data_IF_057639824814
#
_entry.id   IF_057639824814
#
_cell.length_a   1.000
_cell.length_b   1.000
_cell.length_c   1.000
_cell.angle_alpha   90.00
_cell.angle_beta   90.00
_cell.angle_gamma   90.00
#
_symmetry.space_group_name_H-M   'P 1'
#
loop_
_entity.id
_entity.type
_entity.pdbx_description
1 polymer ?
#
# COMPACT_ATOMS: atom_id res chain seq x y z
N UNK A 1 9.08 -11.36 20.84
CA UNK A 1 9.44 -10.44 20.46
C UNK A 1 8.29 -10.10 19.60
N UNK A 2 8.59 -7.90 19.54
CA UNK A 2 7.47 -7.25 18.68
C UNK A 2 8.28 -6.94 17.22
N UNK A 3 7.28 -7.42 16.13
CA UNK A 3 7.71 -7.51 14.70
C UNK A 3 7.25 -5.66 14.48
N UNK A 4 8.34 -5.21 13.95
CA UNK A 4 7.80 -3.94 13.24
C UNK A 4 7.70 -3.45 11.91
N UNK A 5 6.72 -2.98 11.37
CA UNK A 5 6.46 -2.96 9.85
C UNK A 5 6.31 -0.91 9.53
N UNK A 6 7.10 -0.79 8.84
CA UNK A 6 7.09 0.51 8.56
C UNK A 6 6.34 0.53 6.74
N UNK A 7 5.41 1.40 6.50
CA UNK A 7 3.96 1.27 5.14
C UNK A 7 3.90 2.84 5.25
N UNK A 8 4.67 3.00 3.58
CA UNK A 8 4.36 4.09 2.94
C UNK A 8 3.93 3.54 1.47
N UNK A 9 3.22 4.79 1.12
CA UNK A 9 2.17 4.90 -0.07
C UNK A 9 2.04 5.71 -1.22
N UNK A 10 1.60 5.25 -2.25
CA UNK A 10 1.00 6.15 -3.27
C UNK A 10 2.22 7.93 -3.31
N UNK A 11 3.43 7.22 -3.39
CA UNK A 11 4.57 7.97 -3.77
C UNK A 11 4.65 8.68 -4.51
N UNK A 12 4.01 8.69 -5.88
CA UNK A 12 3.69 9.42 -7.31
C UNK A 12 4.84 10.32 -7.87
N UNK A 13 6.01 9.50 -8.22
CA UNK A 13 7.03 10.03 -8.68
C UNK A 13 6.53 10.89 -10.28
N UNK A 14 6.86 11.78 -10.61
CA UNK A 14 6.05 11.88 -11.84
C UNK A 14 5.65 13.45 -12.33
N UNK A 15 5.16 13.79 -13.44
CA UNK A 15 4.50 15.35 -13.48
C UNK A 15 3.37 15.90 -12.71
N UNK A 16 3.43 17.37 -12.32
CA UNK A 16 2.15 17.67 -11.72
C UNK A 16 0.99 16.95 -12.07
N UNK A 17 0.31 16.38 -10.91
CA UNK A 17 -1.39 16.09 -11.40
C UNK A 17 -2.45 17.02 -10.49
N UNK A 18 -3.12 17.02 -11.51
CA UNK A 18 -4.48 17.75 -11.09
C UNK A 18 -5.44 17.35 -11.22
N UNK A 19 -6.39 17.54 -10.48
CA UNK A 19 -8.11 17.17 -10.76
C UNK A 19 -9.06 18.53 -10.20
N UNK A 20 -9.68 18.83 -11.49
CA UNK A 20 -10.69 19.82 -11.63
C UNK A 20 -10.30 20.84 -11.51
N UNK A 21 -9.64 21.32 -12.27
CA UNK A 21 -8.28 22.37 -12.42
C UNK A 21 -7.28 22.50 -11.12
N UNK A 22 -7.87 21.94 -10.09
CA UNK A 22 -6.99 21.91 -8.73
C UNK A 22 -5.36 20.87 -8.51
N UNK A 23 -4.17 22.04 -8.29
CA UNK A 23 -3.25 20.74 -8.02
C UNK A 23 -3.99 19.62 -6.42
N UNK A 24 -3.18 18.39 -6.93
CA UNK A 24 -4.17 17.40 -6.79
C UNK A 24 -2.75 16.45 -5.50
N UNK A 25 -1.72 15.96 -6.40
CA UNK A 25 -0.34 15.37 -6.13
C UNK A 25 0.60 16.02 -6.35
N UNK A 26 1.03 16.46 -5.01
CA UNK A 26 2.31 17.23 -5.17
C UNK A 26 3.87 16.23 -5.48
N UNK A 27 3.47 15.76 -6.52
CA UNK A 27 4.72 14.93 -7.17
C UNK A 27 6.40 15.35 -7.32
N UNK A 28 6.34 16.42 -7.50
CA UNK A 28 7.61 17.23 -7.84
C UNK A 28 8.18 17.12 -5.88
N UNK A 29 7.52 17.08 -5.01
CA UNK A 29 8.07 17.03 -3.46
C UNK A 29 8.36 15.46 -3.27
N UNK A 30 7.97 14.29 -4.46
CA UNK A 30 7.68 13.09 -4.03
C UNK A 30 9.40 12.76 -3.64
N UNK A 31 10.69 12.86 -4.60
CA UNK A 31 11.89 12.48 -4.10
C UNK A 31 12.19 13.30 -2.93
N UNK A 32 12.07 14.08 -2.35
CA UNK A 32 12.36 14.71 -1.35
C UNK A 32 11.40 14.08 -0.18
N UNK A 33 10.44 13.89 -0.09
CA UNK A 33 9.37 12.97 0.91
C UNK A 33 10.01 11.65 1.09
N UNK A 34 9.91 10.78 0.14
CA UNK A 34 10.62 9.26 0.04
C UNK A 34 12.32 9.55 0.58
N UNK A 35 12.87 10.02 -0.13
CA UNK A 35 14.05 10.40 0.97
C UNK A 35 14.08 10.92 2.52
N UNK A 36 13.12 11.53 2.82
CA UNK A 36 13.11 11.62 4.61
C UNK A 36 12.35 10.74 5.07
N UNK A 37 11.37 9.98 4.56
CA UNK A 37 11.01 8.82 4.90
C UNK A 37 11.97 7.75 5.06
N UNK A 38 12.43 7.86 4.57
CA UNK A 38 13.54 6.50 4.29
C UNK A 38 15.03 7.12 5.39
N UNK A 39 15.47 8.34 5.56
CA UNK A 39 16.10 8.68 6.72
C UNK A 39 15.46 8.74 7.94
N UNK A 40 14.15 8.82 8.30
CA UNK A 40 13.71 9.01 9.82
C UNK A 40 13.93 6.90 9.93
N UNK A 41 13.35 6.09 8.92
CA UNK A 41 13.63 4.82 9.09
C UNK A 41 14.83 4.24 9.14
N UNK A 42 15.86 4.99 9.25
CA UNK A 42 16.94 4.44 9.44
C UNK A 42 17.47 4.64 10.44
N UNK A 43 16.98 6.19 10.81
CA UNK A 43 18.13 6.75 11.90
C UNK A 43 16.92 7.17 13.32
N UNK A 44 15.50 7.19 13.41
CA UNK A 44 14.86 7.44 14.09
C UNK A 44 13.75 5.99 14.03
N UNK A 45 13.24 5.21 13.65
CA UNK A 45 12.37 3.93 13.84
C UNK A 45 12.72 3.03 14.12
N UNK A 46 13.53 2.60 12.97
CA UNK A 46 14.35 1.39 12.64
C UNK A 46 13.72 0.27 13.09
N UNK A 47 12.92 0.26 11.69
CA UNK A 47 11.62 -0.96 11.75
C UNK A 47 12.22 -1.98 11.17
N UNK A 48 12.10 -3.56 11.19
CA UNK A 48 12.14 -4.73 10.58
C UNK A 48 11.79 -4.43 9.26
N UNK A 49 10.78 -4.34 8.74
CA UNK A 49 10.68 -4.36 7.21
C UNK A 49 10.37 -3.13 6.61
N UNK A 50 10.35 -2.80 5.51
CA UNK A 50 9.54 -1.54 5.41
C UNK A 50 8.52 -2.09 4.20
N UNK A 51 7.46 -1.63 3.51
CA UNK A 51 6.56 -2.26 2.69
C UNK A 51 6.02 -1.10 1.98
N UNK A 52 6.37 -0.98 0.96
CA UNK A 52 5.47 0.30 -0.35
C UNK A 52 4.36 -0.53 -1.02
N UNK A 53 3.56 -0.06 -0.49
CA UNK A 53 1.73 0.09 -0.98
C UNK A 53 1.41 -0.06 -2.19
N UNK A 54 2.55 0.19 -3.21
CA UNK A 54 2.28 1.29 -4.58
C UNK A 54 1.44 2.62 -4.94
N UNK A 55 1.76 2.65 -5.86
CA UNK A 55 1.61 3.89 -6.92
C UNK A 55 2.67 4.83 -6.99
N UNK A 56 3.87 4.05 -6.99
CA UNK A 56 5.00 4.48 -6.80
C UNK A 56 5.13 6.19 -8.09
N UNK A 57 4.94 6.28 -9.19
CA UNK A 57 4.68 6.61 -10.42
C UNK A 57 3.30 7.03 -10.50
N UNK A 58 3.40 8.38 -10.99
CA UNK A 58 2.05 8.65 -12.08
C UNK A 58 2.48 8.67 -13.45
N UNK A 59 1.57 8.21 -14.21
CA UNK A 59 1.86 7.31 -15.39
C UNK A 59 2.23 8.49 -16.69
N UNK A 60 2.96 9.04 -17.46
CA UNK A 60 2.55 9.60 -18.33
C UNK A 60 3.44 9.04 -19.32
N UNK A 61 4.32 8.08 -19.85
CA UNK A 61 4.65 7.05 -20.72
C UNK A 61 5.44 6.10 -20.75
N UNK A 62 6.38 5.12 -21.50
CA UNK A 62 6.74 3.99 -21.21
C UNK A 62 8.36 4.36 -20.84
N UNK A 63 9.13 5.65 -22.11
CA UNK A 63 10.24 5.59 -21.04
C UNK A 63 10.67 6.82 -19.86
N UNK A 64 9.77 7.30 -19.63
CA UNK A 64 9.50 8.33 -18.33
C UNK A 64 9.17 7.40 -17.18
N UNK A 65 7.99 6.66 -17.37
CA UNK A 65 7.88 5.95 -16.64
C UNK A 65 8.84 4.75 -15.81
N UNK A 66 9.51 4.52 -16.61
CA UNK A 66 10.26 3.53 -16.41
C UNK A 66 11.90 4.03 -15.53
N UNK A 67 11.97 5.71 -16.29
CA UNK A 67 12.89 5.80 -15.55
C UNK A 67 12.55 6.62 -13.78
N UNK A 68 11.22 7.08 -13.93
CA UNK A 68 10.87 7.38 -12.64
C UNK A 68 10.40 6.43 -11.53
N UNK A 69 9.94 5.27 -12.23
CA UNK A 69 9.86 4.24 -10.99
C UNK A 69 11.48 3.58 -10.80
N UNK A 70 12.18 3.10 -11.57
CA UNK A 70 13.86 3.51 -11.32
C UNK A 70 14.22 4.03 -9.76
N UNK A 71 13.84 5.69 -10.38
CA UNK A 71 14.42 7.23 -9.47
C UNK A 71 14.31 6.16 -8.06
N UNK A 72 12.06 6.18 -8.11
CA UNK A 72 11.50 5.56 -6.58
C UNK A 72 12.25 4.88 -5.50
N UNK A 73 12.57 3.28 -6.96
CA UNK A 73 12.86 2.22 -6.43
C UNK A 73 14.26 2.09 -5.29
N UNK A 74 15.14 3.34 -5.85
CA UNK A 74 16.77 3.82 -5.84
C UNK A 74 16.41 4.55 -4.43
N UNK A 75 15.65 5.62 -4.35
CA UNK A 75 15.37 6.34 -3.49
C UNK A 75 14.71 5.28 -1.80
N UNK A 76 14.23 4.67 -2.16
CA UNK A 76 13.08 3.41 -1.21
C UNK A 76 14.59 2.43 -0.84
N UNK A 77 15.25 1.95 -1.77
CA UNK A 77 16.91 1.34 -1.43
C UNK A 77 17.76 1.32 -0.62
N UNK A 78 17.61 3.30 -0.21
CA UNK A 78 18.29 3.64 0.72
C UNK A 78 18.37 2.91 2.15
N UNK A 79 17.30 2.19 2.46
CA UNK A 79 15.96 1.95 3.41
C UNK A 79 17.40 1.02 4.04
N UNK A 80 17.70 0.70 5.32
CA UNK A 80 18.80 -0.34 5.77
C UNK A 80 17.09 -0.97 6.08
N UNK A 81 16.29 -0.85 6.51
CA UNK A 81 15.31 -2.13 6.27
C UNK A 81 15.23 -3.26 5.33
N UNK A 82 14.82 -4.11 5.81
CA UNK A 82 13.89 -4.94 4.33
C UNK A 82 13.32 -4.52 3.91
N UNK A 83 13.26 -4.39 2.55
CA UNK A 83 12.28 -3.78 1.59
C UNK A 83 11.12 -4.86 1.03
N UNK A 84 10.02 -4.67 1.03
CA UNK A 84 9.00 -5.48 0.14
C UNK A 84 8.05 -4.60 -0.67
N UNK A 85 7.31 -5.02 -1.68
CA UNK A 85 6.63 -3.78 -2.86
C UNK A 85 5.03 -4.92 -3.12
N UNK A 86 4.08 -3.62 -2.75
CA UNK A 86 2.71 -3.86 -3.60
C UNK A 86 2.70 -3.47 -4.78
N UNK A 87 2.25 -3.80 -6.14
CA UNK A 87 2.01 -3.12 -7.33
C UNK A 87 0.57 -1.79 -7.19
N UNK A 88 1.04 -0.83 -7.43
CA UNK A 88 -0.17 -0.07 -7.66
C UNK A 88 -0.72 -0.29 -9.16
N UNK A 89 -2.33 0.68 -9.53
CA UNK A 89 -2.07 0.52 -10.68
C UNK A 89 -1.66 1.37 -11.38
N UNK A 90 -1.30 2.73 -11.03
CA UNK A 90 -0.10 3.51 -11.59
C UNK A 90 0.70 3.05 -12.31
N UNK A 91 1.66 2.19 -11.42
CA UNK A 91 3.01 1.27 -11.71
C UNK A 91 2.92 0.56 -13.18
N UNK A 92 1.78 -0.38 -13.69
CA UNK A 92 1.54 -1.02 -14.31
C UNK A 92 1.00 -0.83 -15.66
N UNK A 93 0.37 0.56 -15.89
CA UNK A 93 0.32 1.19 -16.91
C UNK A 93 0.56 0.97 -18.48
N UNK A 94 2.21 1.25 -18.46
CA UNK A 94 3.21 1.23 -19.47
C UNK A 94 4.49 0.46 -18.72
N UNK A 95 4.61 -0.18 -17.76
CA UNK A 95 5.90 -1.07 -17.60
C UNK A 95 4.74 -2.19 -17.33
N UNK A 96 6.04 -3.34 -17.90
CA UNK A 96 5.68 -4.85 -17.73
C UNK A 96 5.80 -5.35 -16.24
N UNK A 97 5.10 -6.60 -16.07
CA UNK A 97 5.65 -7.14 -14.45
C UNK A 97 6.73 -7.49 -14.92
N UNK A 98 7.75 -7.76 -16.00
CA UNK A 98 8.93 -8.23 -15.69
C UNK A 98 9.77 -6.56 -15.30
N UNK A 99 9.61 -5.74 -15.95
CA UNK A 99 10.35 -4.48 -15.70
C UNK A 99 10.25 -3.90 -14.20
N UNK A 100 8.98 -4.58 -13.58
CA UNK A 100 8.61 -3.82 -11.99
C UNK A 100 9.16 -4.95 -11.00
N UNK A 101 9.50 -6.41 -11.70
CA UNK A 101 10.02 -7.42 -10.60
C UNK A 101 11.35 -7.33 -10.64
N UNK A 102 11.95 -6.58 -12.46
CA UNK A 102 13.32 -6.44 -12.18
C UNK A 102 13.74 -5.60 -11.33
N UNK A 103 13.06 -4.16 -11.25
CA UNK A 103 13.22 -2.75 -10.74
C UNK A 103 12.88 -3.04 -8.90
N UNK A 104 12.46 -4.03 -8.79
CA UNK A 104 12.19 -4.46 -7.12
C UNK A 104 13.75 -4.68 -6.59
N UNK A 105 14.06 -5.47 -7.43
CA UNK A 105 15.35 -6.31 -7.08
C UNK A 105 15.17 -7.55 -6.03
N UNK A 106 14.60 -8.53 -6.15
CA UNK A 106 14.15 -9.33 -5.34
C UNK A 106 14.27 -10.65 -6.31
N UNK A 107 15.14 -11.42 -6.85
CA UNK A 107 15.12 -12.20 -7.76
C UNK A 107 14.00 -13.24 -7.63
N UNK A 108 13.99 -13.82 -5.96
CA UNK A 108 13.16 -14.13 -5.55
C UNK A 108 11.71 -14.33 -5.64
N UNK A 109 11.34 -12.98 -5.98
CA UNK A 109 9.82 -12.99 -6.76
C UNK A 109 9.60 -12.35 -7.87
N UNK A 110 8.98 -13.36 -8.63
CA UNK A 110 8.80 -13.63 -9.43
C UNK A 110 7.41 -13.96 -10.53
N UNK A 111 6.86 -13.24 -9.50
CA UNK A 111 4.93 -12.73 -9.67
C UNK A 111 4.94 -11.66 -8.90
N UNK A 112 3.82 -10.52 -8.77
CA UNK A 112 3.26 -9.25 -8.67
C UNK A 112 2.55 -9.40 -7.82
N UNK A 113 2.22 -10.38 -7.62
CA UNK A 113 1.79 -11.64 -6.24
C UNK A 113 2.39 -12.48 -5.69
N UNK A 114 3.06 -12.62 -3.99
CA UNK A 114 3.69 -13.01 -3.54
C UNK A 114 3.59 -13.64 -1.78
N UNK A 115 4.41 -13.78 -1.23
CA UNK A 115 4.19 -14.33 -0.22
C UNK A 115 5.62 -14.44 0.61
N UNK A 116 5.59 -14.07 2.11
CA UNK A 116 7.03 -14.54 2.93
C UNK A 116 6.79 -14.71 4.17
N UNK A 117 7.43 -14.76 5.01
CA UNK A 117 6.98 -14.92 6.60
C UNK A 117 8.43 -14.10 7.10
N UNK A 118 7.84 -13.34 8.18
CA UNK A 118 8.75 -12.39 9.10
C UNK A 118 8.82 -12.34 10.10
N UNK A 119 9.51 -12.28 11.54
CA UNK A 119 9.29 -12.35 12.64
C UNK A 119 8.18 -12.96 13.08
N UNK A 120 8.23 -14.36 12.83
CA UNK A 120 7.20 -15.24 12.85
C UNK A 120 5.36 -14.66 12.45
N UNK A 121 4.93 -13.92 11.38
CA UNK A 121 4.21 -13.43 10.79
C UNK A 121 4.57 -14.27 9.26
N UNK A 122 2.81 -14.21 8.94
CA UNK A 122 3.12 -14.53 7.44
C UNK A 122 2.11 -13.42 6.30
N UNK A 123 3.11 -12.92 5.48
CA UNK A 123 2.93 -11.79 4.55
C UNK A 123 2.50 -11.94 3.10
N UNK A 124 0.91 -11.81 2.81
CA UNK A 124 0.34 -12.54 1.54
C UNK A 124 0.57 -11.26 0.87
N UNK A 125 1.01 -10.83 -0.34
CA UNK A 125 1.16 -9.65 -1.62
C UNK A 125 0.19 -9.99 -2.13
N UNK A 126 -0.99 -8.84 -2.71
CA UNK A 126 -1.73 -9.18 -3.61
C UNK A 126 -1.51 -8.20 -4.69
N UNK A 127 -1.54 -8.32 -6.08
CA UNK A 127 -1.77 -7.52 -7.22
C UNK A 127 -3.52 -7.74 -7.78
N UNK A 128 -3.60 -6.63 -7.31
CA UNK A 128 -5.18 -6.05 -7.77
C UNK A 128 -4.86 -5.21 -9.42
N UNK A 129 -5.80 -5.52 -9.76
CA UNK A 129 -5.67 -4.97 -11.00
C UNK A 129 -6.80 -4.02 -11.69
N UNK A 130 -6.79 -2.92 -12.22
CA UNK A 130 -7.76 -2.08 -12.51
C UNK A 130 -8.11 -1.48 -13.94
N UNK A 131 -9.56 -1.55 -14.02
CA UNK A 131 -9.78 -1.34 -15.93
C UNK A 131 -10.12 -0.14 -15.45
N UNK A 132 -9.15 1.08 -15.96
CA UNK A 132 -9.35 2.86 -15.88
C UNK A 132 -10.91 2.59 -15.72
N UNK A 133 -11.10 3.63 -14.70
CA UNK A 133 -13.01 4.06 -14.62
C UNK A 133 -14.14 2.87 -14.76
N UNK A 134 -13.71 1.89 -14.50
CA UNK A 134 -14.64 0.51 -15.39
C UNK A 134 -14.97 -0.62 -13.36
N UNK A 135 -13.59 -1.02 -13.03
CA UNK A 135 -13.65 -1.63 -11.89
C UNK A 135 -11.96 -2.28 -11.21
N UNK A 136 -12.07 -2.59 -10.28
CA UNK A 136 -10.87 -2.86 -9.69
C UNK A 136 -11.14 -4.59 -9.55
N UNK A 137 -10.36 -5.87 -9.68
CA UNK A 137 -10.56 -7.22 -9.57
C UNK A 137 -9.34 -7.75 -9.37
N UNK A 138 -9.44 -9.17 -8.62
CA UNK A 138 -8.23 -9.85 -8.22
C UNK A 138 -7.71 -11.11 -9.26
N UNK A 139 -8.96 -11.27 -9.75
CA UNK A 139 -9.00 -12.81 -10.90
C UNK A 139 -9.12 -13.88 -10.29
N UNK A 140 -9.58 -14.67 -10.58
CA UNK A 140 -9.87 -16.04 -10.20
C UNK A 140 -8.70 -16.90 -10.19
N UNK A 141 -7.78 -16.97 -11.02
CA UNK A 141 -6.44 -17.64 -10.15
C UNK A 141 -5.62 -16.94 -8.98
N UNK A 142 -5.42 -15.72 -8.87
CA UNK A 142 -5.31 -15.29 -7.74
C UNK A 142 -5.92 -15.40 -6.35
N UNK A 143 -7.07 -15.53 -6.58
CA UNK A 143 -7.97 -15.92 -5.62
C UNK A 143 -7.90 -17.06 -5.07
N UNK A 144 -8.04 -17.94 -6.20
CA UNK A 144 -7.74 -19.82 -6.03
C UNK A 144 -5.81 -19.86 -5.04
N UNK A 145 -4.75 -18.98 -5.72
CA UNK A 145 -3.70 -19.03 -5.12
C UNK A 145 -4.06 -18.36 -3.33
N UNK A 146 -4.51 -17.21 -3.27
CA UNK A 146 -5.00 -16.79 -1.92
C UNK A 146 -5.50 -17.19 -0.87
N UNK A 147 -6.61 -18.27 -1.02
CA UNK A 147 -6.58 -19.32 -0.42
C UNK A 147 -5.72 -20.94 -0.30
N UNK A 148 -4.79 -20.56 -1.27
CA UNK A 148 -3.74 -22.11 -0.69
C UNK A 148 -2.39 -21.08 -0.35
N UNK A 149 -2.53 -20.17 -0.15
CA UNK A 149 -1.14 -19.34 0.68
C UNK A 149 -1.91 -19.11 1.76
N UNK A 150 -2.88 -18.62 2.50
CA UNK A 150 -3.45 -18.84 3.66
C UNK A 150 -3.70 -20.38 4.66
N UNK A 151 -3.80 -20.98 3.49
CA UNK A 151 -3.97 -22.61 4.20
C UNK A 151 -2.45 -23.32 4.05
N UNK A 152 -1.06 -22.80 3.33
CA UNK A 152 -0.09 -23.29 3.97
C UNK A 152 0.59 -23.45 5.13
N UNK A 153 0.17 -22.29 5.74
CA UNK A 153 1.17 -21.92 7.13
C UNK A 153 -0.28 -21.82 8.39
N UNK A 154 0.59 -22.02 9.37
CA UNK A 154 0.02 -22.23 10.59
C UNK A 154 0.47 -20.60 11.62
N UNK A 155 0.95 -19.82 10.95
CA UNK A 155 1.76 -18.50 11.22
C UNK A 155 0.63 -17.25 11.70
N UNK A 156 0.50 -16.29 12.27
CA UNK A 156 -0.25 -15.25 11.87
C UNK A 156 -0.51 -14.58 10.68
N UNK A 157 -1.41 -14.28 10.08
CA UNK A 157 -1.46 -14.07 8.51
C UNK A 157 -1.42 -12.23 8.64
N UNK A 158 -1.22 -11.29 7.50
CA UNK A 158 -1.33 -10.44 6.98
C UNK A 158 -1.23 -10.24 5.36
N UNK A 159 -1.84 -9.73 5.01
CA UNK A 159 -2.28 -9.02 3.61
C UNK A 159 -2.10 -7.84 3.61
N UNK A 160 -1.26 -7.85 2.62
CA UNK A 160 -1.27 -6.67 1.39
C UNK A 160 -1.37 -6.45 0.32
N UNK A 161 -2.11 -5.01 -0.08
CA UNK A 161 -2.74 -4.95 -1.36
C UNK A 161 -2.85 -3.68 -1.33
N UNK A 162 -2.59 -3.44 -2.77
CA UNK A 162 -3.08 -1.57 -3.51
C UNK A 162 -4.47 -0.96 -3.24
N UNK A 163 -5.41 -1.61 -3.66
CA UNK A 163 -6.53 -1.06 -3.92
C UNK A 163 -7.23 -1.61 -2.45
N UNK A 164 -8.83 -1.15 -1.78
CA UNK A 164 -9.15 -2.25 -0.67
C UNK A 164 -9.96 -2.67 -0.93
N UNK A 165 -10.17 -4.43 -0.08
CA UNK A 165 -10.93 -5.57 0.36
C UNK A 165 -11.66 -5.57 1.41
N UNK A 166 -11.94 -3.90 2.07
CA UNK A 166 -13.14 -3.51 2.57
C UNK A 166 -14.17 -2.95 1.96
N UNK A 167 -15.69 -3.00 2.65
CA UNK A 167 -16.72 -2.46 2.00
C UNK A 167 -16.56 -0.87 2.89
N UNK A 168 -15.33 0.08 2.68
CA UNK A 168 -14.96 1.32 3.24
C UNK A 168 -16.50 2.00 2.95
N UNK A 169 -16.77 2.99 4.30
CA UNK A 169 -17.68 3.90 3.66
C UNK A 169 -16.89 5.23 3.25
N UNK A 170 -16.68 5.11 2.31
CA UNK A 170 -16.53 6.61 1.24
C UNK A 170 -16.98 7.74 1.21
N UNK A 171 -17.57 8.21 2.43
CA UNK A 171 -18.36 9.58 2.52
C UNK A 171 -16.94 10.53 3.22
N UNK A 172 -17.19 11.56 2.48
CA UNK A 172 -16.02 12.72 3.02
C UNK A 172 -14.78 12.61 2.14
N UNK A 173 -14.42 11.41 1.46
CA UNK A 173 -13.47 11.08 0.44
C UNK A 173 -13.18 11.62 -0.51
N UNK A 174 -12.26 12.50 -1.00
CA UNK A 174 -12.30 13.56 -2.36
C UNK A 174 -12.72 13.00 -3.33
N UNK A 175 -11.90 12.02 -3.51
CA UNK A 175 -12.08 11.43 -4.61
C UNK A 175 -12.91 10.10 -5.04
N UNK A 176 -13.34 9.56 -3.74
CA UNK A 176 -13.59 8.26 -4.08
C UNK A 176 -15.26 8.20 -3.75
N UNK A 177 -15.78 9.36 -3.02
CA UNK A 177 -17.51 9.43 -2.84
C UNK A 177 -18.34 8.62 -3.47
N UNK A 178 -18.25 9.02 -4.54
CA UNK A 178 -19.09 8.44 -5.44
C UNK A 178 -18.91 7.20 -6.09
N UNK A 179 -17.74 6.94 -5.78
CA UNK A 179 -17.10 5.89 -7.15
C UNK A 179 -15.98 4.53 -6.71
N UNK A 180 -17.29 3.51 -5.62
CA UNK A 180 -16.44 2.54 -4.67
C UNK A 180 -16.08 1.61 -5.92
N UNK A 181 -16.20 1.08 -6.99
CA UNK A 181 -16.44 0.57 -8.04
C UNK A 181 -14.60 0.77 -8.58
N UNK A 182 -13.95 1.74 -8.76
CA UNK A 182 -12.97 1.66 -8.72
C UNK A 182 -11.80 1.67 -7.56
N UNK A 183 -12.23 1.91 -6.63
CA UNK A 183 -11.38 1.90 -5.38
C UNK A 183 -11.54 0.67 -4.48
N UNK A 184 -12.66 -0.39 -4.56
CA UNK A 184 -12.71 -1.35 -3.37
C UNK A 184 -12.86 -2.31 -4.64
N UNK A 185 -12.36 -3.29 -4.59
CA UNK A 185 -11.88 -5.25 -5.36
C UNK A 185 -13.55 -5.57 -5.03
N UNK A 186 -13.68 -5.61 -6.66
CA UNK A 186 -14.75 -6.55 -6.97
C UNK A 186 -15.06 -7.80 -6.21
N UNK A 187 -14.02 -8.66 -6.14
CA UNK A 187 -14.30 -10.04 -5.58
C UNK A 187 -13.73 -9.95 -3.75
N UNK A 188 -14.12 -8.90 -3.22
CA UNK A 188 -13.42 -8.37 -1.76
C UNK A 188 -14.22 -9.48 -0.65
N UNK A 189 -15.71 -9.48 -1.09
CA UNK A 189 -16.61 -10.27 -0.50
C UNK A 189 -16.03 -12.02 -0.32
N UNK A 190 -15.34 -12.66 -1.28
CA UNK A 190 -15.05 -13.97 -1.29
C UNK A 190 -13.79 -13.79 -0.84
N UNK A 191 -12.64 -12.73 -0.80
CA UNK A 191 -11.28 -12.63 -0.15
C UNK A 191 -11.34 -12.15 1.34
N UNK A 192 -12.76 -11.82 1.76
CA UNK A 192 -12.75 -11.34 3.47
C UNK A 192 -13.30 -12.67 3.54
N UNK A 193 -14.50 -13.66 3.20
CA UNK A 193 -14.49 -15.07 3.67
C UNK A 193 -12.92 -15.84 3.73
N UNK A 194 -12.29 -15.49 2.95
CA UNK A 194 -10.90 -16.41 3.26
C UNK A 194 -10.16 -15.67 4.03
N UNK A 195 -10.11 -14.39 4.44
CA UNK A 195 -9.21 -13.74 5.53
C UNK A 195 -9.79 -13.86 6.97
N UNK A 196 -11.47 -14.11 7.10
CA UNK A 196 -11.97 -15.00 8.08
C UNK A 196 -11.71 -16.52 8.37
N UNK A 197 -11.72 -17.48 7.62
CA UNK A 197 -11.72 -18.57 7.60
C UNK A 197 -10.37 -19.25 7.89
N UNK A 198 -9.26 -18.79 8.00
CA UNK A 198 -7.89 -18.50 8.10
C UNK A 198 -7.24 -17.64 9.18
N UNK A 199 -8.03 -16.59 9.59
CA UNK A 199 -7.41 -15.92 10.89
C UNK A 199 -6.59 -14.76 10.45
N UNK A 200 -6.79 -14.15 9.16
CA UNK A 200 -6.21 -12.75 9.20
C UNK A 200 -5.82 -11.93 10.30
N UNK A 201 -4.59 -11.41 10.29
CA UNK A 201 -4.29 -10.45 12.12
C UNK A 201 -4.89 -8.74 11.67
N UNK A 202 -4.51 -8.78 9.80
CA UNK A 202 -4.73 -7.38 9.12
C UNK A 202 -4.69 -7.22 8.16
N UNK A 203 -5.86 -6.32 7.41
CA UNK A 203 -5.03 -5.98 5.91
C UNK A 203 -4.37 -4.59 5.70
N UNK A 204 -3.70 -4.28 4.64
CA UNK A 204 -3.03 -2.84 4.55
C UNK A 204 -3.12 -2.05 2.99
N UNK A 205 -3.36 -1.64 2.76
CA UNK A 205 -4.08 -0.87 1.61
C UNK A 205 -3.63 0.64 1.33
N UNK A 206 -3.16 0.97 0.01
CA UNK A 206 -2.64 2.58 -0.26
C UNK A 206 -4.28 3.38 -1.03
N UNK A 207 -4.03 3.11 -1.98
CA UNK A 207 -5.25 3.80 -2.94
C UNK A 207 -5.83 5.13 -2.80
N UNK A 208 -6.66 4.62 -1.90
CA UNK A 208 -8.06 5.72 -1.21
C UNK A 208 -7.55 7.20 -0.66
N UNK A 209 -5.88 7.22 -0.51
CA UNK A 209 -5.36 8.74 -0.40
C UNK A 209 -6.00 9.47 0.92
N UNK A 210 -6.16 8.72 2.02
CA UNK A 210 -6.57 8.90 3.45
C UNK A 210 -5.83 8.03 4.57
N UNK A 211 -6.52 8.08 5.87
CA UNK A 211 -6.01 7.47 6.81
C UNK A 211 -7.80 6.91 7.45
N UNK A 212 -7.52 5.61 6.94
CA UNK A 212 -9.00 4.73 7.26
C UNK A 212 -8.76 3.49 8.37
N UNK A 213 -9.42 3.21 9.12
CA UNK A 213 -9.62 1.69 9.23
C UNK A 213 -10.88 1.32 9.74
N UNK A 214 -10.97 0.16 9.01
CA UNK A 214 -12.57 -0.71 9.47
C UNK A 214 -12.13 -1.94 10.01
N UNK A 215 -13.21 -2.02 11.14
CA UNK A 215 -13.22 -4.12 11.44
C UNK A 215 -14.16 -4.35 11.13
N UNK A 216 -14.06 -5.63 10.27
CA UNK A 216 -15.03 -6.32 9.54
C UNK A 216 -14.83 -8.03 10.08
N UNK A 217 -15.36 -8.63 11.14
CA UNK A 217 -15.87 -10.03 11.39
C UNK A 217 -14.50 -9.90 12.26
N UNK A 218 -14.05 -8.77 13.17
CA UNK A 218 -13.01 -8.64 14.42
C UNK A 218 -11.58 -8.68 13.47
N UNK A 219 -11.42 -8.74 11.95
CA UNK A 219 -10.41 -8.17 11.01
C UNK A 219 -10.05 -6.73 11.05
N UNK A 220 -9.09 -5.77 11.26
CA UNK A 220 -8.84 -4.50 10.69
C UNK A 220 -8.86 -4.22 9.51
N UNK A 221 -8.92 -3.64 8.28
CA UNK A 221 -8.16 -3.33 6.80
C UNK A 221 -7.64 -1.69 7.71
N UNK A 222 -6.71 -1.92 7.46
CA UNK A 222 -5.75 -0.38 7.84
C UNK A 222 -5.86 0.09 6.09
N UNK A 223 -6.10 1.27 5.60
CA UNK A 223 -6.00 2.40 4.42
C UNK A 223 -4.87 3.57 5.13
N UNK A 224 -3.65 2.91 4.47
CA UNK A 224 -2.62 4.40 4.35
C UNK A 224 -2.78 5.29 3.67
N UNK A 225 -2.83 6.50 4.11
CA UNK A 225 -2.42 7.68 3.06
C UNK A 225 -1.86 7.91 2.07
N UNK A 226 -1.64 8.93 0.90
CA UNK A 226 -0.70 8.76 0.39
C UNK A 226 0.27 10.14 0.99
N UNK A 227 1.51 9.44 0.82
CA UNK A 227 3.02 10.21 1.03
C UNK A 227 2.67 11.89 0.29
N UNK A 228 1.66 11.86 -0.79
CA UNK A 228 2.34 13.58 -1.24
C UNK A 228 0.74 14.48 -2.06
N UNK A 229 -0.31 13.37 -1.34
CA UNK A 229 -1.50 14.18 -1.82
C UNK A 229 -1.14 15.28 -0.69
N UNK A 230 -2.15 16.21 -1.78
CA UNK A 230 -2.20 17.87 -1.39
C UNK A 230 -3.20 17.91 -0.32
N UNK A 231 -3.17 18.48 1.00
CA UNK A 231 -4.08 18.34 1.50
C UNK A 231 -4.72 20.15 2.04
N UNK A 232 -4.48 21.00 0.83
CA UNK A 232 -5.09 22.01 0.43
C UNK A 232 -5.71 21.65 -0.55
N UNK A 233 -6.56 22.99 -1.10
CA UNK A 233 -7.46 23.14 -1.93
C UNK A 233 -6.89 23.55 -3.56
N UNK A 234 -5.47 23.64 -3.35
CA UNK A 234 -4.84 23.95 -4.61
C UNK A 234 -3.47 24.69 -4.51
N UNK A 235 -2.37 25.13 -4.89
CA UNK A 235 -1.33 25.21 -4.95
C UNK A 235 -1.11 26.79 -3.97
N UNK A 236 0.38 26.97 -3.57
CA UNK A 236 1.21 25.53 -3.76
C UNK A 236 0.81 24.59 -3.43
N UNK A 237 0.30 24.45 -2.34
CA UNK A 237 -0.22 23.06 -1.69
C UNK A 237 0.51 22.73 -0.45
N UNK A 238 -0.15 21.45 0.37
CA UNK A 238 0.81 21.02 1.71
C UNK A 238 0.88 19.91 1.54
N UNK A 239 1.93 19.01 1.36
CA UNK A 239 2.07 17.29 0.86
C UNK A 239 1.84 16.72 3.02
N UNK A 240 0.58 15.69 2.64
CA UNK A 240 0.04 14.64 3.70
C UNK A 240 1.36 14.24 4.40
N UNK A 241 2.58 14.04 3.35
CA UNK A 241 3.47 13.70 4.41
C UNK A 241 3.74 11.75 5.01
N UNK A 242 2.52 11.58 4.67
CA UNK A 242 2.18 10.33 5.65
C UNK A 242 2.72 9.10 5.48
N UNK A 243 3.31 8.10 6.58
CA UNK A 243 3.89 7.14 6.81
C UNK A 243 3.39 6.13 7.73
N UNK A 244 3.13 4.75 7.93
CA UNK A 244 2.60 4.26 9.05
C UNK A 244 3.98 3.21 9.22
N UNK A 245 3.34 3.37 10.74
CA UNK A 245 4.30 2.30 11.83
C UNK A 245 3.73 1.03 12.46
N UNK A 246 3.57 -0.28 11.86
CA UNK A 246 2.67 -1.11 12.92
C UNK A 246 3.38 -1.93 13.98
N UNK A 247 3.16 -1.96 14.78
CA UNK A 247 3.50 -2.71 16.10
C UNK A 247 2.97 -3.90 16.03
N UNK A 248 3.72 -5.18 15.94
CA UNK A 248 2.76 -6.81 16.09
C UNK A 248 3.35 -7.13 16.97
N UNK A 249 2.89 -6.78 18.65
CA UNK A 249 3.25 -7.09 19.83
C UNK A 249 2.40 -8.53 20.02
N UNK A 250 3.02 -9.46 20.63
CA UNK A 250 2.06 -10.77 21.08
C UNK A 250 0.62 -10.63 21.74
N UNK A 251 0.11 -9.44 22.27
CA UNK A 251 -0.92 -9.60 22.17
C UNK A 251 -2.07 -8.50 21.58
N UNK A 252 -1.61 -7.29 20.73
CA UNK A 252 -2.49 -6.41 20.12
C UNK A 252 -1.23 -5.99 18.93
N UNK A 253 -1.82 -5.57 18.18
CA UNK A 253 -1.09 -4.62 16.84
C UNK A 253 -1.74 -2.99 17.39
N UNK A 254 -0.69 -2.30 17.36
CA UNK A 254 -0.68 -1.15 16.97
C UNK A 254 -0.01 -0.51 15.90
N UNK A 255 -0.68 0.77 15.20
CA UNK A 255 -0.63 1.74 13.90
C UNK A 255 -0.75 2.75 13.89
N UNK A 256 0.68 3.60 13.94
CA UNK A 256 0.58 4.85 14.26
C UNK A 256 1.05 5.51 13.05
N UNK A 257 -0.03 6.90 12.31
CA UNK A 257 0.34 7.25 11.05
C UNK A 257 0.88 8.60 11.44
N UNK A 258 2.03 8.96 10.94
CA UNK A 258 2.91 10.06 10.80
C UNK A 258 2.51 11.04 9.93
N UNK A 259 2.67 12.37 9.65
CA UNK A 259 2.73 13.16 8.53
C UNK A 259 1.74 14.43 8.97
N UNK A 260 0.77 14.67 8.42
CA UNK A 260 0.40 15.74 8.57
C UNK A 260 -1.14 15.72 9.30
N UNK A 261 -1.61 14.35 8.70
CA UNK A 261 -3.02 13.63 9.07
C UNK A 261 -2.89 12.83 10.21
N UNK A 262 -2.11 12.70 11.01
CA UNK A 262 -1.92 11.91 12.49
C UNK A 262 -3.01 11.23 12.85
N UNK A 263 -2.90 9.58 13.01
CA UNK A 263 -4.09 8.84 13.12
C UNK A 263 -2.72 7.93 14.15
N UNK A 264 -3.85 7.03 15.22
CA UNK A 264 -3.40 5.95 16.17
C UNK A 264 -4.81 5.13 16.10
N UNK A 265 -4.17 3.81 15.67
CA UNK A 265 -5.30 2.43 15.76
C UNK A 265 -4.50 1.25 16.30
N UNK A 266 -5.26 0.98 17.32
CA UNK A 266 -4.91 -0.30 17.67
C UNK A 266 -6.07 -1.61 17.98
N UNK A 267 -5.43 -2.50 18.00
CA UNK A 267 -6.62 -4.02 18.33
C UNK A 267 -6.08 -5.24 18.30
N UNK A 268 -6.54 -6.06 19.29
CA UNK A 268 -6.15 -7.09 20.45
C UNK A 268 -6.17 -8.41 19.38
N UNK A 269 -4.86 -9.18 19.44
CA UNK A 269 -4.08 -10.01 18.46
C UNK A 269 -5.41 -11.37 19.51
N UNK A 270 -6.36 -11.96 18.80
CA UNK A 270 -6.79 -12.82 19.34
C UNK A 270 -6.54 -14.15 18.72
#
# INVERSE_FOLDING_TARGET
MELVVAFVSDLHFGPQASFGGKLRKLTGEAPALTRAFVERMNEVTRPDLVVNLGDDIEDEGPEADRARYGECMTALRGARAELFHVAGNHDVVHLSEAEILSAWGRPEVTRLHYSFDRGGVHFTVLHTRERKDHDVSLGAEQLAWLAEDLASTSLPRVVLMHHSAADQDLRGNRWFEGSPHICLVRERRAMRKLFEEHGVLAVFNGHLHWNHLDVIRGIPYVTVQSLIENLDDDAPGRPAAAHAIARFGPKRVVVEVEGAERARYQFERR
#
